data_IF_745760760648
#
_entry.id   IF_745760760648
#
_cell.length_a   1.000
_cell.length_b   1.000
_cell.length_c   1.000
_cell.angle_alpha   90.00
_cell.angle_beta   90.00
_cell.angle_gamma   90.00
#
_symmetry.space_group_name_H-M   'P 1'
#
loop_
_entity.id
_entity.type
_entity.pdbx_description
1 polymer ?
#
# COMPACT_ATOMS: atom_id res chain seq x y z
N UNK A 1 -23.00 -14.81 3.70
CA UNK A 1 -22.02 -14.43 4.00
C UNK A 1 -20.94 -15.11 4.75
N UNK A 2 -21.14 -15.53 6.29
CA UNK A 2 -20.23 -16.02 7.21
C UNK A 2 -19.73 -17.28 6.68
N UNK A 3 -20.40 -18.63 5.77
CA UNK A 3 -19.22 -19.34 5.62
C UNK A 3 -18.60 -19.00 4.72
N UNK A 4 -18.50 -18.07 3.79
CA UNK A 4 -17.40 -17.56 2.81
C UNK A 4 -16.09 -16.86 3.40
N UNK A 5 -16.10 -15.86 5.25
CA UNK A 5 -15.16 -15.90 5.69
C UNK A 5 -14.38 -16.87 6.48
N UNK A 6 -15.28 -17.95 6.83
CA UNK A 6 -14.89 -18.47 7.89
C UNK A 6 -13.98 -19.55 6.35
N UNK A 7 -14.14 -19.78 5.01
CA UNK A 7 -13.21 -20.60 4.14
C UNK A 7 -12.16 -19.68 4.04
N UNK A 8 -12.05 -18.58 3.58
CA UNK A 8 -11.10 -17.79 3.63
C UNK A 8 -9.97 -17.17 5.07
N UNK A 9 -10.67 -17.48 6.07
CA UNK A 9 -10.30 -17.81 7.68
C UNK A 9 -8.95 -19.06 7.41
N UNK A 10 -10.17 -20.12 7.45
CA UNK A 10 -9.35 -21.45 7.01
C UNK A 10 -7.93 -21.46 5.92
N UNK A 11 -7.94 -20.57 5.05
CA UNK A 11 -6.81 -20.85 3.82
C UNK A 11 -6.35 -19.68 4.66
N UNK A 12 -6.43 -18.62 5.14
CA UNK A 12 -5.35 -17.54 5.37
C UNK A 12 -4.37 -18.34 6.71
N UNK A 13 -5.04 -19.25 7.60
CA UNK A 13 -4.45 -19.51 8.78
C UNK A 13 -3.77 -21.04 8.42
N UNK A 14 -4.48 -22.37 8.45
CA UNK A 14 -4.20 -23.34 7.88
C UNK A 14 -3.42 -24.01 6.68
N UNK A 15 -4.71 -23.97 5.84
CA UNK A 15 -4.21 -24.34 4.32
C UNK A 15 -2.82 -23.64 3.22
N UNK A 16 -3.55 -22.75 2.54
CA UNK A 16 -2.14 -21.93 1.99
C UNK A 16 -1.83 -20.33 2.08
N UNK A 17 -1.53 -20.27 3.64
CA UNK A 17 -1.19 -19.10 4.19
C UNK A 17 -0.61 -18.06 3.31
N UNK A 18 0.64 -18.35 2.51
CA UNK A 18 0.65 -17.43 2.22
C UNK A 18 0.55 -16.93 0.92
N UNK A 19 -0.08 -17.84 0.14
CA UNK A 19 -1.18 -17.92 -1.35
C UNK A 19 -1.65 -17.08 -1.20
N UNK A 20 -2.45 -17.36 0.08
CA UNK A 20 -3.54 -16.37 0.12
C UNK A 20 -3.84 -14.90 0.71
N UNK A 21 -2.74 -14.62 1.28
CA UNK A 21 -2.16 -13.34 1.48
C UNK A 21 -1.78 -13.00 0.60
N UNK A 22 -1.09 -13.17 0.03
CA UNK A 22 -0.56 -13.14 -1.60
C UNK A 22 -1.64 -12.40 -2.49
N UNK A 23 -2.88 -13.07 -2.83
CA UNK A 23 -3.66 -12.94 -3.47
C UNK A 23 -4.69 -11.55 -3.02
N UNK A 24 -4.78 -11.65 -1.54
CA UNK A 24 -5.49 -10.72 -0.97
C UNK A 24 -4.85 -9.39 -1.36
N UNK A 25 -3.03 -9.49 -1.04
CA UNK A 25 -2.53 -8.05 -1.03
C UNK A 25 -2.41 -7.57 -2.68
N UNK A 26 -2.52 -8.41 -3.89
CA UNK A 26 -2.60 -8.82 -5.21
C UNK A 26 -4.12 -7.49 -5.54
N UNK A 27 -5.00 -8.31 -5.35
CA UNK A 27 -6.58 -7.62 -4.95
C UNK A 27 -6.55 -6.50 -4.38
N UNK A 28 -5.86 -6.49 -3.61
CA UNK A 28 -6.14 -4.58 -2.58
C UNK A 28 -5.19 -3.53 -3.60
N UNK A 29 -4.19 -4.12 -3.62
CA UNK A 29 -3.27 -3.30 -4.65
C UNK A 29 -4.02 -2.59 -5.94
N UNK A 30 -4.59 -3.39 -6.53
CA UNK A 30 -5.68 -3.22 -8.10
C UNK A 30 -6.58 -2.44 -7.80
N UNK A 31 -7.17 -2.92 -6.84
CA UNK A 31 -8.42 -2.11 -6.03
C UNK A 31 -7.95 -0.54 -5.58
N UNK A 32 -6.78 0.12 -5.39
CA UNK A 32 -6.18 0.56 -5.04
C UNK A 32 -5.76 1.91 -6.14
N UNK A 33 -5.46 0.54 -6.96
CA UNK A 33 -4.77 2.05 -7.88
C UNK A 33 -6.11 2.38 -8.86
N UNK A 34 -6.85 1.83 -9.20
CA UNK A 34 -8.15 1.91 -10.04
C UNK A 34 -8.87 3.10 -8.96
N UNK A 35 -8.94 2.93 -8.00
CA UNK A 35 -9.07 3.87 -6.91
C UNK A 35 -8.41 5.49 -7.58
N UNK A 36 -6.93 5.05 -7.52
CA UNK A 36 -6.10 6.28 -8.04
C UNK A 36 -6.31 6.99 -9.18
N UNK A 37 -6.74 6.15 -10.32
CA UNK A 37 -6.70 6.29 -11.76
C UNK A 37 -8.04 7.22 -11.66
N UNK A 38 -8.91 6.68 -10.92
CA UNK A 38 -10.44 7.74 -11.21
C UNK A 38 -10.30 9.00 -10.28
N UNK A 39 -9.27 9.31 -9.60
CA UNK A 39 -9.29 10.06 -8.80
C UNK A 39 -8.06 11.54 -9.78
N UNK A 40 -7.28 10.64 -10.44
CA UNK A 40 -6.57 11.13 -11.29
C UNK A 40 -7.25 11.55 -12.58
N UNK A 41 -8.50 11.12 -12.48
CA UNK A 41 -8.78 11.67 -14.02
C UNK A 41 -10.36 12.60 -13.66
N UNK A 42 -10.89 12.53 -12.60
CA UNK A 42 -11.67 13.58 -11.85
C UNK A 42 -10.76 14.82 -11.56
N UNK A 43 -9.47 15.14 -11.38
CA UNK A 43 -9.02 16.18 -11.31
C UNK A 43 -8.36 16.50 -12.45
N UNK A 44 -8.18 16.15 -13.61
CA UNK A 44 -8.04 16.61 -14.89
C UNK A 44 -9.45 17.51 -15.54
N UNK A 45 -10.72 16.82 -15.06
CA UNK A 45 -11.93 17.16 -15.35
C UNK A 45 -12.16 18.26 -14.56
N UNK A 46 -11.65 18.40 -13.58
CA UNK A 46 -11.52 19.74 -12.71
C UNK A 46 -10.55 21.09 -13.22
N UNK A 47 -9.31 20.72 -13.54
CA UNK A 47 -8.71 21.57 -14.47
C UNK A 47 -9.26 22.07 -15.45
N UNK A 48 -9.72 21.68 -16.36
CA UNK A 48 -10.24 21.79 -17.87
C UNK A 48 -11.45 22.52 -17.40
N UNK A 49 -12.12 22.35 -16.79
CA UNK A 49 -13.76 23.05 -16.17
C UNK A 49 -13.25 24.32 -15.53
N UNK A 50 -11.88 24.47 -14.98
CA UNK A 50 -11.53 25.77 -14.42
C UNK A 50 -10.54 26.80 -15.57
N UNK A 51 -9.92 26.19 -16.28
CA UNK A 51 -9.59 26.93 -17.60
C UNK A 51 -10.60 27.24 -18.50
N UNK A 52 -11.82 26.69 -19.01
CA UNK A 52 -12.98 26.95 -19.18
C UNK A 52 -13.74 28.15 -18.83
N UNK A 53 -13.41 28.42 -17.66
CA UNK A 53 -14.13 29.41 -17.02
C UNK A 53 -13.39 30.83 -17.02
N UNK A 54 -12.02 30.67 -17.14
CA UNK A 54 -11.04 32.11 -17.67
C UNK A 54 -10.78 32.31 -18.79
N UNK A 55 -11.33 31.46 -19.72
CA UNK A 55 -10.74 31.91 -21.21
C UNK A 55 -12.14 32.29 -22.05
N UNK A 56 -13.45 32.08 -20.98
CA UNK A 56 -14.55 32.87 -21.97
C UNK A 56 -14.93 33.89 -22.13
N UNK A 57 -13.53 34.93 -22.02
CA UNK A 57 -13.59 36.57 -22.64
C UNK A 57 -13.45 36.02 -23.85
N UNK A 58 -12.51 34.92 -24.51
CA UNK A 58 -12.08 35.17 -26.31
C UNK A 58 -12.52 34.37 -27.06
N UNK A 59 -13.10 34.76 -28.07
CA UNK A 59 -14.32 34.67 -28.44
C UNK A 59 -13.18 32.95 -29.75
N UNK A 60 -13.53 31.18 -29.60
CA UNK A 60 -13.72 30.81 -30.41
C UNK A 60 -13.80 29.27 -29.77
N UNK A 61 -14.55 28.73 -29.99
CA UNK A 61 -14.98 27.84 -29.02
C UNK A 61 -14.14 26.27 -29.96
N UNK A 62 -12.80 26.33 -30.05
CA UNK A 62 -12.91 25.23 -29.85
C UNK A 62 -12.95 24.20 -29.35
N UNK A 63 -14.04 23.27 -29.77
CA UNK A 63 -14.87 21.91 -29.03
C UNK A 63 -13.76 20.77 -28.93
N UNK A 64 -12.71 21.37 -27.83
CA UNK A 64 -11.29 19.70 -27.25
C UNK A 64 -12.38 18.75 -27.07
N UNK A 65 -12.13 17.88 -27.61
CA UNK A 65 -12.15 16.26 -27.20
C UNK A 65 -12.23 16.34 -25.84
N UNK A 66 -13.76 16.01 -25.20
CA UNK A 66 -13.92 15.36 -24.16
C UNK A 66 -12.86 14.08 -23.38
N UNK A 67 -11.92 13.42 -23.32
CA UNK A 67 -11.37 12.38 -23.21
C UNK A 67 -12.16 11.96 -22.17
N UNK A 68 -12.57 10.90 -22.69
CA UNK A 68 -13.04 9.54 -21.87
C UNK A 68 -11.85 8.81 -20.88
N UNK A 69 -12.58 8.57 -19.97
CA UNK A 69 -11.45 7.94 -18.55
C UNK A 69 -11.14 7.08 -19.46
N UNK A 70 -9.75 6.50 -19.69
CA UNK A 70 -9.45 5.14 -19.52
C UNK A 70 -8.17 4.72 -19.15
N UNK A 71 -8.92 3.91 -18.60
CA UNK A 71 -8.46 2.80 -17.17
C UNK A 71 -7.15 2.09 -18.01
N UNK A 72 -5.70 1.80 -17.15
CA UNK A 72 -4.50 1.47 -17.64
C UNK A 72 -4.45 0.59 -16.54
N UNK A 73 -4.85 -1.01 -17.74
CA UNK A 73 -5.35 -2.02 -16.53
C UNK A 73 -3.63 -2.80 -16.44
N UNK A 74 -2.68 -2.48 -17.57
CA UNK A 74 -1.20 -2.49 -16.91
C UNK A 74 -0.57 -2.01 -15.55
N UNK A 75 -0.83 -0.58 -15.28
CA UNK A 75 -0.06 -0.25 -14.59
C UNK A 75 -0.85 -1.13 -13.13
N UNK A 76 -2.18 -1.11 -13.67
CA UNK A 76 -3.01 -2.10 -12.07
C UNK A 76 -2.53 -3.53 -11.70
N UNK A 77 -2.36 -4.15 -12.64
CA UNK A 77 -1.55 -5.11 -12.77
C UNK A 77 -0.36 -5.14 -12.48
N UNK A 78 0.62 -4.54 -12.73
CA UNK A 78 2.09 -4.28 -12.19
C UNK A 78 2.19 -4.24 -10.90
N UNK A 79 1.28 -3.21 -9.93
CA UNK A 79 1.37 -2.68 -8.58
C UNK A 79 0.74 -3.81 -7.86
N UNK A 80 -0.24 -4.41 -8.62
CA UNK A 80 -0.75 -5.98 -7.69
C UNK A 80 -0.15 -7.27 -7.79
N UNK A 81 0.90 -6.90 -8.76
CA UNK A 81 1.84 -7.94 -8.82
C UNK A 81 2.97 -7.79 -8.18
N UNK A 82 3.74 -6.76 -8.16
CA UNK A 82 4.91 -6.39 -6.76
C UNK A 82 4.51 -6.31 -5.52
N UNK A 83 2.98 -5.70 -5.07
CA UNK A 83 2.41 -6.04 -3.49
C UNK A 83 2.67 -7.38 -3.54
N UNK A 84 1.97 -8.27 -4.25
CA UNK A 84 2.05 -9.20 -4.01
C UNK A 84 3.25 -10.37 -3.57
N UNK A 85 3.95 -10.06 -4.48
CA UNK A 85 5.51 -10.76 -5.24
C UNK A 85 7.17 -10.08 -4.13
N UNK A 86 7.10 -9.18 -4.41
CA UNK A 86 7.53 -8.52 -3.37
C UNK A 86 7.22 -8.07 -1.67
N UNK A 87 6.35 -7.31 -2.02
CA UNK A 87 5.95 -6.82 -0.87
C UNK A 87 5.23 -7.51 0.74
N UNK A 88 5.03 -8.40 -0.05
CA UNK A 88 3.96 -9.31 1.03
C UNK A 88 4.97 -10.15 1.58
N UNK A 89 6.00 -11.06 1.11
CA UNK A 89 6.50 -12.14 1.34
C UNK A 89 7.71 -11.32 2.59
N UNK A 90 8.07 -9.66 2.49
CA UNK A 90 8.86 -9.53 3.32
C UNK A 90 8.32 -8.88 4.51
N UNK A 91 6.68 -8.42 4.26
CA UNK A 91 6.07 -8.25 5.64
C UNK A 91 5.86 -9.40 6.09
N UNK A 92 5.59 -10.67 5.53
CA UNK A 92 5.15 -12.04 6.80
C UNK A 92 6.30 -12.13 7.31
N UNK A 93 7.53 -11.75 6.63
CA UNK A 93 9.00 -12.48 7.18
C UNK A 93 8.97 -11.35 8.82
N UNK A 94 8.48 -9.96 8.31
CA UNK A 94 8.47 -9.40 9.28
C UNK A 94 8.02 -9.34 10.92
N UNK A 95 6.15 -10.07 10.66
CA UNK A 95 5.47 -10.18 11.22
C UNK A 95 5.96 -11.22 11.92
N UNK A 96 6.49 -12.44 11.23
CA UNK A 96 6.90 -13.80 12.09
C UNK A 96 7.74 -13.70 12.67
N UNK A 97 9.13 -13.02 12.85
CA UNK A 97 10.25 -12.44 13.39
C UNK A 97 10.72 -11.48 14.03
N UNK A 98 10.34 -10.86 13.38
CA UNK A 98 10.84 -8.83 14.18
C UNK A 98 9.40 -8.66 14.92
N UNK A 99 7.96 -8.35 14.78
CA UNK A 99 7.30 -8.15 15.15
C UNK A 99 6.91 -8.46 16.85
N UNK A 100 7.22 -10.14 16.72
CA UNK A 100 7.05 -10.39 18.22
C UNK A 100 8.10 -10.41 19.49
N UNK A 101 9.51 -10.10 18.90
CA UNK A 101 10.90 -9.10 19.91
C UNK A 101 10.20 -7.74 20.30
N UNK A 102 9.44 -7.05 19.43
CA UNK A 102 8.93 -5.70 19.59
C UNK A 102 8.01 -5.46 20.86
N UNK A 103 7.86 -6.40 22.19
CA UNK A 103 7.37 -5.96 23.05
C UNK A 103 7.70 -5.14 24.17
N UNK A 104 6.99 -3.46 24.11
CA UNK A 104 7.78 -2.64 25.20
C UNK A 104 7.34 -3.42 26.71
N UNK A 105 6.37 -3.80 27.18
CA UNK A 105 6.31 -4.32 28.46
C UNK A 105 7.07 -5.44 28.76
N UNK A 106 7.33 -6.55 28.37
CA UNK A 106 8.75 -7.34 28.27
C UNK A 106 9.52 -6.43 28.96
N UNK A 107 10.25 -5.47 27.51
CA UNK A 107 11.30 -4.38 28.41
C UNK A 107 11.68 -3.62 29.39
N UNK A 108 10.05 -2.72 29.55
CA UNK A 108 9.83 -2.10 30.67
C UNK A 108 10.13 -2.99 31.94
N UNK A 109 9.36 -4.16 31.82
CA UNK A 109 9.23 -4.92 32.79
C UNK A 109 7.70 -4.63 33.41
N UNK A 110 6.90 -3.43 32.59
CA UNK A 110 5.58 -3.15 33.35
C UNK A 110 4.38 -3.73 32.93
N UNK A 111 3.66 -5.07 33.12
CA UNK A 111 2.43 -5.19 33.05
C UNK A 111 1.46 -4.78 32.22
N UNK A 112 1.37 -3.47 32.99
CA UNK A 112 0.28 -2.89 32.89
C UNK A 112 0.16 -1.74 31.94
N UNK A 113 0.95 -1.42 31.09
CA UNK A 113 1.14 -0.63 30.19
C UNK A 113 0.12 -0.88 28.93
N UNK A 114 -0.24 -1.70 28.93
CA UNK A 114 -1.95 -2.12 28.28
C UNK A 114 -1.40 -2.39 26.82
N UNK A 115 -2.23 -3.71 26.26
CA UNK A 115 -2.60 -3.86 25.06
C UNK A 115 -2.28 -2.81 23.63
N UNK A 116 -2.67 -1.89 24.06
CA UNK A 116 -2.60 -0.35 23.12
C UNK A 116 -1.41 -0.06 22.63
N UNK A 117 -0.82 0.42 23.91
CA UNK A 117 0.64 1.09 23.77
C UNK A 117 1.66 0.09 23.48
N UNK A 118 1.80 -1.06 23.18
CA UNK A 118 2.16 -2.28 22.76
C UNK A 118 1.87 -2.27 21.38
N UNK A 119 0.58 -2.29 21.17
CA UNK A 119 0.34 -2.41 19.34
C UNK A 119 0.71 -1.09 18.75
N UNK A 120 0.77 -0.02 19.64
CA UNK A 120 1.31 1.26 19.05
C UNK A 120 2.79 1.50 18.50
N UNK A 121 3.52 1.02 19.62
CA UNK A 121 4.75 0.86 19.70
C UNK A 121 5.41 -0.09 18.31
N UNK A 122 4.78 -1.38 18.35
CA UNK A 122 4.73 -2.19 17.23
C UNK A 122 4.52 -1.46 15.87
N UNK A 123 3.14 -1.15 15.78
CA UNK A 123 3.06 0.04 14.91
C UNK A 123 4.46 1.06 14.17
N UNK A 124 4.54 1.92 15.10
CA UNK A 124 5.48 2.44 14.92
C UNK A 124 7.34 1.80 14.70
N UNK A 125 7.24 0.64 15.38
CA UNK A 125 8.71 -0.03 15.05
C UNK A 125 8.49 -0.24 13.21
N UNK A 126 7.57 -1.21 13.24
CA UNK A 126 7.04 -1.53 11.53
C UNK A 126 7.44 -0.63 11.01
N UNK A 127 6.38 0.05 10.91
CA UNK A 127 6.93 1.72 9.75
C UNK A 127 8.57 1.98 9.52
N UNK A 128 9.35 2.07 11.16
CA UNK A 128 10.38 2.79 10.17
C UNK A 128 11.27 1.51 9.84
N UNK A 129 11.17 0.39 10.73
CA UNK A 129 12.07 -0.81 10.10
C UNK A 129 11.21 -1.12 8.56
N UNK A 130 10.48 -1.18 8.16
CA UNK A 130 9.96 -1.49 6.99
C UNK A 130 9.91 -0.94 6.36
N UNK A 131 9.39 0.55 6.45
CA UNK A 131 8.89 1.74 5.12
C UNK A 131 10.06 1.93 3.93
N UNK A 132 11.82 1.27 4.41
CA UNK A 132 12.65 1.94 3.49
C UNK A 132 12.96 1.07 2.45
N UNK A 133 12.46 -0.94 3.01
CA UNK A 133 12.54 -1.84 1.92
C UNK A 133 11.29 -1.84 1.53
N UNK A 134 10.16 -1.37 1.65
CA UNK A 134 9.22 -1.71 1.13
C UNK A 134 8.80 -0.87 -0.02
N UNK A 135 8.92 0.64 0.05
CA UNK A 135 8.77 1.54 -0.71
C UNK A 135 10.01 1.51 -1.98
N UNK A 136 10.93 1.21 -1.37
CA UNK A 136 12.36 0.63 -2.63
C UNK A 136 11.71 -0.24 -3.22
N UNK A 137 11.42 -1.34 -2.76
CA UNK A 137 10.70 -2.84 -3.24
C UNK A 137 9.51 -2.60 -3.98
N UNK A 138 8.80 -1.84 -3.81
CA UNK A 138 7.48 -0.94 -4.46
C UNK A 138 8.17 -0.04 -5.59
N UNK A 139 8.51 0.52 -5.35
CA UNK A 139 9.40 1.65 -6.78
C UNK A 139 9.85 1.23 -7.95
N UNK A 140 11.05 -0.14 -7.25
CA UNK A 140 11.77 -0.74 -8.05
C UNK A 140 11.29 -2.18 -8.53
N UNK A 141 10.66 -3.02 -7.78
CA UNK A 141 9.75 -3.72 -8.04
C UNK A 141 9.02 -3.69 -9.52
N UNK A 142 8.29 -2.49 -9.40
CA UNK A 142 7.40 -2.41 -10.51
C UNK A 142 8.06 -1.70 -11.69
N UNK A 143 9.30 -1.01 -11.35
CA UNK A 143 9.94 -0.44 -12.35
C UNK A 143 10.82 -1.56 -13.30
N UNK A 144 11.22 -2.59 -12.34
CA UNK A 144 12.06 -4.08 -12.99
C UNK A 144 11.25 -4.98 -13.80
N UNK A 145 9.90 -4.84 -13.37
CA UNK A 145 8.32 -5.57 -13.86
C UNK A 145 7.99 -4.55 -15.09
N UNK A 146 8.49 -3.79 -15.41
CA UNK A 146 7.83 -2.65 -16.39
C UNK A 146 9.13 -2.40 -17.89
N UNK A 147 10.46 -3.25 -17.33
CA UNK A 147 11.63 -3.85 -18.24
C UNK A 147 12.83 -2.71 -18.24
N UNK A 148 12.35 -1.93 -17.10
CA UNK A 148 13.24 -0.82 -16.75
C UNK A 148 14.92 -1.13 -16.75
N UNK A 149 15.27 -0.43 -16.64
CA UNK A 149 16.91 -0.92 -16.35
C UNK A 149 17.34 -0.85 -14.69
N UNK A 150 18.10 -1.06 -14.61
CA UNK A 150 18.37 -1.60 -12.95
C UNK A 150 18.81 0.24 -12.32
N UNK A 151 19.55 0.77 -13.11
CA UNK A 151 19.43 2.58 -12.90
C UNK A 151 18.45 3.35 -12.93
N UNK A 152 17.30 3.14 -13.89
CA UNK A 152 16.35 3.92 -14.42
C UNK A 152 15.52 3.42 -13.20
N UNK A 153 15.55 2.10 -12.68
CA UNK A 153 14.42 1.58 -11.57
C UNK A 153 15.45 2.44 -10.07
N UNK A 154 16.39 2.25 -9.58
CA UNK A 154 16.60 3.17 -9.03
C UNK A 154 16.22 4.85 -8.69
N UNK A 155 16.98 5.24 -9.89
CA UNK A 155 16.82 6.53 -9.86
C UNK A 155 15.28 6.86 -9.50
N UNK A 156 14.10 5.98 -10.30
CA UNK A 156 12.92 6.29 -9.83
C UNK A 156 12.74 6.13 -8.48
N UNK A 157 13.25 4.99 -7.60
CA UNK A 157 13.04 5.46 -6.07
C UNK A 157 13.70 5.66 -5.86
N UNK A 158 15.04 6.28 -5.83
CA UNK A 158 15.28 7.87 -5.53
C UNK A 158 14.65 9.18 -5.50
N UNK A 159 13.71 9.42 -6.50
CA UNK A 159 12.76 10.67 -6.86
C UNK A 159 11.31 10.67 -6.14
N UNK A 160 11.14 9.23 -6.09
CA UNK A 160 9.62 8.97 -5.46
C UNK A 160 9.80 8.59 -3.75
N UNK A 161 11.04 8.15 -3.34
CA UNK A 161 11.39 7.70 -2.02
C UNK A 161 10.82 8.71 -1.31
N UNK A 162 11.62 9.96 -1.08
CA UNK A 162 11.25 11.10 0.21
C UNK A 162 9.72 11.16 0.04
N UNK A 163 9.31 11.69 -1.17
CA UNK A 163 7.66 11.78 -0.85
C UNK A 163 6.65 11.39 -0.78
N UNK A 164 6.85 10.03 -0.67
CA UNK A 164 6.05 8.45 -0.57
C UNK A 164 6.38 8.28 1.06
N UNK A 165 7.27 8.25 1.70
CA UNK A 165 7.85 7.95 3.16
C UNK A 165 7.36 9.58 3.48
N UNK A 166 7.48 10.92 3.53
CA UNK A 166 6.90 11.68 4.35
C UNK A 166 5.51 11.64 4.43
N UNK A 167 4.37 10.99 3.33
CA UNK A 167 3.12 10.92 3.69
C UNK A 167 2.66 9.40 4.20
N UNK A 168 3.59 8.25 3.95
CA UNK A 168 3.43 7.04 4.38
C UNK A 168 3.62 7.38 6.05
N UNK A 169 4.43 7.95 6.86
CA UNK A 169 4.67 8.17 7.84
C UNK A 169 3.25 8.65 8.81
N UNK A 170 3.01 9.10 8.41
CA UNK A 170 1.15 9.39 8.57
C UNK A 170 0.11 8.70 8.67
N UNK A 171 0.08 7.77 7.63
CA UNK A 171 -0.84 6.94 7.55
C UNK A 171 -0.46 5.37 7.62
N UNK A 172 0.22 5.06 7.54
CA UNK A 172 0.73 3.43 7.69
C UNK A 172 0.97 3.22 9.41
N UNK A 173 1.72 3.99 10.17
CA UNK A 173 1.33 3.54 11.90
C UNK A 173 -0.08 3.40 12.14
N UNK A 174 -1.06 4.38 12.08
CA UNK A 174 -2.38 3.84 11.97
C UNK A 174 -2.91 2.68 11.68
N UNK A 175 -2.38 2.38 9.93
CA UNK A 175 -3.06 1.34 9.76
C UNK A 175 -2.28 -0.09 10.28
N UNK A 176 -1.10 -0.45 10.48
CA UNK A 176 -0.44 -0.98 11.69
C UNK A 176 -0.81 -1.07 12.85
N UNK A 177 -1.37 -0.17 13.24
CA UNK A 177 -1.31 -0.20 14.78
C UNK A 177 -2.87 -1.07 14.78
N UNK A 178 -3.88 -0.86 13.59
CA UNK A 178 -4.91 -1.33 13.52
C UNK A 178 -4.92 -3.12 13.65
N UNK A 179 -4.09 -3.00 12.37
CA UNK A 179 -3.50 -4.42 12.20
C UNK A 179 -3.18 -5.40 13.67
N UNK A 180 -2.16 -4.66 14.23
CA UNK A 180 -1.91 -5.04 15.31
C UNK A 180 -2.88 -5.26 16.53
N UNK A 181 -3.85 -4.30 16.29
CA UNK A 181 -5.29 -3.77 17.61
C UNK A 181 -6.06 -5.26 17.00
N UNK A 182 -6.64 -5.34 15.91
CA UNK A 182 -7.32 -6.45 15.49
C UNK A 182 -7.32 -7.99 14.84
N UNK A 183 -6.00 -7.81 14.22
CA UNK A 183 -5.78 -9.01 13.23
C UNK A 183 -5.08 -10.13 14.92
N UNK A 184 -5.93 -11.17 14.93
CA UNK A 184 -5.39 -12.35 15.90
C UNK A 184 -4.03 -12.41 16.08
N UNK A 185 -3.72 -12.70 17.12
CA UNK A 185 -2.09 -12.97 17.24
C UNK A 185 -1.44 -13.75 16.77
N UNK A 186 -1.91 -15.35 16.45
CA UNK A 186 -1.50 -16.15 15.92
C UNK A 186 -1.52 -16.19 14.31
N UNK A 187 -2.21 -15.20 13.93
CA UNK A 187 -2.06 -14.39 12.32
C UNK A 187 -0.82 -14.00 12.13
N UNK A 188 -0.25 -13.41 13.14
CA UNK A 188 1.01 -12.35 13.40
C UNK A 188 2.41 -13.14 13.33
N UNK A 189 2.38 -14.71 13.89
CA UNK A 189 3.14 -15.51 13.39
C UNK A 189 3.15 -16.53 12.60
#
# INVERSE_FOLDING_TARGET
MKKAFTLYDLQVRERNPIKTKMLTCFILFCLGDVTCQMLEFKKLQNQQGADKSSHRNAASEILLPQEKFRWDSRRTVLQGTSAAVFNNPVSQLYLAKVAPLVDVSRWMGVSTLGNVLNNATRACVHFFCMSPFQISLFFGGNALLDTWSFEAAAKNVADKYWVTYNIAKFYWPCANFLVYQFAPVHMRQ
#
